data_IF_116682595965
#
_entry.id   IF_116682595965
#
_cell.length_a   1.000
_cell.length_b   1.000
_cell.length_c   1.000
_cell.angle_alpha   90.00
_cell.angle_beta   90.00
_cell.angle_gamma   90.00
#
_symmetry.space_group_name_H-M   'P 1'
#
loop_
_entity.id
_entity.type
_entity.pdbx_description
1 polymer ?
#
# COMPACT_ATOMS: atom_id res chain seq x y z
N UNK A 1 10.41 -18.64 -22.34
CA UNK A 1 9.85 -17.45 -21.83
C UNK A 1 9.95 -16.92 -20.75
N UNK A 2 10.40 -15.83 -21.23
CA UNK A 2 10.58 -14.78 -19.90
C UNK A 2 9.37 -14.24 -19.15
N UNK A 3 8.99 -13.99 -17.95
CA UNK A 3 7.55 -13.88 -17.43
C UNK A 3 6.83 -12.80 -18.12
N UNK A 4 7.85 -11.77 -18.83
CA UNK A 4 7.08 -10.45 -19.33
C UNK A 4 6.09 -10.86 -20.86
N UNK A 5 7.25 -12.01 -21.25
CA UNK A 5 6.71 -12.30 -22.67
C UNK A 5 5.05 -12.89 -22.45
N UNK A 6 5.00 -14.21 -21.50
CA UNK A 6 3.94 -14.16 -20.94
C UNK A 6 2.81 -13.61 -20.44
N UNK A 7 3.15 -12.35 -19.71
CA UNK A 7 1.76 -11.30 -20.02
C UNK A 7 1.29 -10.88 -20.95
N UNK A 8 2.47 -10.56 -22.01
CA UNK A 8 2.30 -9.91 -23.36
C UNK A 8 1.35 -10.98 -24.39
N UNK A 9 1.61 -12.02 -24.14
CA UNK A 9 1.05 -13.27 -25.10
C UNK A 9 -0.51 -13.42 -24.65
N UNK A 10 -0.43 -13.14 -23.16
CA UNK A 10 -1.97 -13.42 -22.55
C UNK A 10 -3.14 -11.83 -22.44
N UNK A 11 -2.37 -11.21 -22.42
CA UNK A 11 -3.06 -9.71 -23.07
C UNK A 11 -3.07 -10.03 -24.44
N UNK A 12 -2.73 -10.24 -25.45
CA UNK A 12 -2.76 -10.58 -26.69
C UNK A 12 -4.51 -11.42 -27.37
N UNK A 13 -3.74 -12.73 -26.47
CA UNK A 13 -5.12 -13.79 -26.32
C UNK A 13 -6.14 -13.47 -26.32
N UNK A 14 -6.48 -12.77 -24.93
CA UNK A 14 -7.70 -11.88 -24.32
C UNK A 14 -8.14 -10.63 -25.01
N UNK A 15 -7.12 -9.91 -25.37
CA UNK A 15 -7.42 -8.47 -25.93
C UNK A 15 -8.81 -8.07 -26.06
N UNK A 16 -9.68 -8.35 -26.34
CA UNK A 16 -11.12 -8.03 -26.22
C UNK A 16 -12.04 -8.24 -25.31
N UNK A 17 -11.93 -9.13 -24.30
CA UNK A 17 -12.09 -9.31 -22.85
C UNK A 17 -11.49 -8.08 -22.10
N UNK A 18 -10.08 -7.67 -22.17
CA UNK A 18 -9.64 -6.89 -21.20
C UNK A 18 -10.12 -5.28 -21.89
N UNK A 19 -10.20 -5.04 -23.31
CA UNK A 19 -11.21 -3.49 -23.88
C UNK A 19 -12.55 -3.69 -23.54
N UNK A 20 -13.19 -4.62 -23.27
CA UNK A 20 -14.25 -4.70 -23.02
C UNK A 20 -15.16 -4.17 -21.36
N UNK A 21 -14.34 -4.02 -20.78
CA UNK A 21 -14.88 -3.46 -19.25
C UNK A 21 -14.08 -2.28 -19.10
N UNK A 22 -13.78 -1.81 -19.68
CA UNK A 22 -13.24 -0.13 -19.51
C UNK A 22 -13.63 0.93 -21.03
N UNK A 23 -13.56 2.12 -20.90
CA UNK A 23 -13.82 3.00 -21.77
C UNK A 23 -13.32 2.79 -23.00
N UNK A 24 -12.97 3.53 -24.27
CA UNK A 24 -11.82 3.94 -25.39
C UNK A 24 -10.93 4.52 -24.83
N UNK A 25 -10.64 5.56 -24.21
CA UNK A 25 -10.03 6.13 -24.08
C UNK A 25 -8.62 5.37 -22.70
N UNK A 26 -9.40 4.65 -22.02
CA UNK A 26 -8.39 3.63 -20.84
C UNK A 26 -7.78 2.92 -22.06
N UNK A 27 -8.27 2.27 -23.29
CA UNK A 27 -8.08 1.32 -23.78
C UNK A 27 -6.71 1.83 -24.84
N UNK A 28 -6.61 3.01 -24.98
CA UNK A 28 -6.15 3.65 -25.96
C UNK A 28 -4.14 3.85 -24.76
N UNK A 29 -4.48 4.21 -23.89
CA UNK A 29 -3.70 3.66 -22.30
C UNK A 29 -2.96 2.44 -22.65
N UNK A 30 -4.07 1.15 -22.47
CA UNK A 30 -3.35 0.20 -22.45
C UNK A 30 -2.86 -0.47 -23.66
N UNK A 31 -3.29 0.12 -24.87
CA UNK A 31 -2.68 -0.39 -26.03
C UNK A 31 -1.17 0.28 -26.36
N UNK A 32 -0.97 1.64 -25.51
CA UNK A 32 -0.02 1.97 -25.50
C UNK A 32 1.43 1.56 -24.70
N UNK A 33 1.00 1.13 -23.55
CA UNK A 33 1.66 0.22 -22.57
C UNK A 33 1.85 -1.11 -23.37
N UNK A 34 0.83 -2.09 -23.97
CA UNK A 34 1.35 -2.71 -24.38
C UNK A 34 2.66 -2.59 -25.91
N UNK A 35 2.52 -1.68 -26.56
CA UNK A 35 3.23 -1.26 -27.59
C UNK A 35 4.75 -0.69 -27.06
N UNK A 36 4.95 -0.12 -25.64
CA UNK A 36 6.03 -0.03 -25.10
C UNK A 36 6.61 -1.34 -24.31
N UNK A 37 5.80 -2.05 -24.09
CA UNK A 37 6.63 -3.30 -23.41
C UNK A 37 6.88 -4.41 -24.78
N UNK A 38 6.34 -3.91 -25.65
CA UNK A 38 6.74 -5.18 -26.40
C UNK A 38 7.57 -4.38 -27.40
N UNK A 39 7.88 -3.27 -27.73
CA UNK A 39 9.08 -2.72 -28.83
C UNK A 39 10.47 -2.02 -27.53
N UNK A 40 10.28 -2.55 -26.19
CA UNK A 40 11.16 -2.22 -25.23
C UNK A 40 12.33 -3.20 -25.51
N UNK A 41 13.40 -3.29 -25.69
CA UNK A 41 14.38 -3.09 -25.09
C UNK A 41 14.72 -3.15 -24.00
N UNK A 42 13.90 -3.35 -22.64
CA UNK A 42 14.22 -3.12 -21.57
C UNK A 42 15.18 -2.96 -20.89
N UNK A 43 16.42 -1.89 -21.34
CA UNK A 43 17.54 -1.86 -21.32
C UNK A 43 18.06 -1.51 -19.55
N UNK A 44 18.44 -2.45 -19.53
CA UNK A 44 19.48 -2.63 -17.71
C UNK A 44 18.46 -2.76 -17.07
N UNK A 45 18.61 -1.59 -15.75
CA UNK A 45 18.11 -1.75 -14.55
C UNK A 45 16.44 -1.67 -14.72
N UNK A 46 15.93 -1.79 -15.45
CA UNK A 46 14.18 -1.43 -15.19
C UNK A 46 13.72 -2.48 -15.78
N UNK A 47 14.22 -3.55 -16.80
CA UNK A 47 14.34 -5.00 -17.28
C UNK A 47 14.39 -6.17 -15.87
N UNK A 48 15.47 -5.55 -15.46
CA UNK A 48 15.73 -6.29 -14.36
C UNK A 48 14.77 -6.20 -13.15
N UNK A 49 14.28 -4.95 -12.67
CA UNK A 49 13.79 -4.28 -11.75
C UNK A 49 12.30 -5.38 -11.96
N UNK A 50 11.64 -4.97 -13.38
CA UNK A 50 10.14 -5.88 -13.68
C UNK A 50 10.07 -7.28 -13.51
N UNK A 51 11.42 -8.04 -14.26
CA UNK A 51 11.81 -9.57 -14.07
C UNK A 51 11.79 -9.83 -12.27
N UNK A 52 12.46 -9.06 -11.74
CA UNK A 52 12.29 -10.30 -10.19
C UNK A 52 11.09 -9.77 -9.37
N UNK A 53 9.92 -9.07 -10.30
CA UNK A 53 9.21 -8.31 -9.41
C UNK A 53 7.96 -9.27 -10.45
N UNK A 54 7.76 -9.47 -11.38
CA UNK A 54 6.71 -10.18 -11.38
C UNK A 54 7.02 -11.74 -11.73
N UNK A 55 5.83 -12.30 -11.07
CA UNK A 55 5.41 -13.56 -10.95
C UNK A 55 5.50 -14.12 -12.43
N UNK A 56 6.03 -15.81 -12.26
CA UNK A 56 4.98 -17.08 -13.26
C UNK A 56 3.52 -16.54 -13.47
N UNK A 57 3.15 -16.43 -15.14
CA UNK A 57 1.59 -16.63 -14.99
C UNK A 57 0.57 -17.75 -14.23
N UNK A 58 0.16 -17.16 -13.41
CA UNK A 58 -0.70 -17.77 -12.16
C UNK A 58 -2.36 -17.87 -12.83
N UNK A 59 -2.37 -17.18 -14.13
CA UNK A 59 -3.70 -17.44 -14.46
C UNK A 59 -4.22 -15.89 -13.50
N UNK A 60 -5.38 -15.55 -14.68
CA UNK A 60 -5.85 -14.15 -14.14
C UNK A 60 -7.28 -14.59 -14.61
N UNK A 61 -8.17 -13.96 -14.01
CA UNK A 61 -9.60 -14.06 -14.23
C UNK A 61 -10.14 -13.38 -15.40
N UNK A 62 -9.83 -13.33 -16.65
CA UNK A 62 -9.91 -12.50 -17.99
C UNK A 62 -11.78 -12.64 -17.53
N UNK A 63 -12.42 -13.65 -17.50
CA UNK A 63 -13.60 -13.78 -18.33
C UNK A 63 -14.99 -13.81 -16.47
N UNK A 64 -14.07 -12.74 -15.43
CA UNK A 64 -14.62 -12.03 -14.54
C UNK A 64 -15.63 -13.03 -13.85
N UNK A 65 -15.18 -14.54 -13.86
CA UNK A 65 -16.31 -15.41 -13.25
C UNK A 65 -15.95 -14.77 -11.27
N UNK A 66 -17.40 -15.04 -10.91
CA UNK A 66 -17.76 -14.32 -9.60
C UNK A 66 -17.04 -15.61 -8.56
N UNK A 67 -15.70 -15.11 -7.87
CA UNK A 67 -14.87 -16.22 -6.66
C UNK A 67 -16.20 -16.28 -5.69
N UNK A 68 -16.09 -17.32 -5.10
CA UNK A 68 -16.78 -17.83 -3.50
C UNK A 68 -16.00 -16.89 -2.89
N UNK A 69 -16.84 -16.14 -2.05
CA UNK A 69 -16.00 -15.62 -0.90
C UNK A 69 -16.80 -15.40 0.56
N UNK A 70 -16.19 -16.16 1.32
CA UNK A 70 -17.39 -15.90 2.58
C UNK A 70 -17.05 -14.81 3.03
N UNK A 71 -18.05 -13.54 2.33
CA UNK A 71 -17.39 -12.03 2.93
C UNK A 71 -17.79 -12.16 4.57
N UNK A 72 -18.67 -13.16 5.06
CA UNK A 72 -18.83 -12.60 6.70
C UNK A 72 -17.62 -13.22 7.67
N UNK A 73 -16.91 -14.44 6.52
CA UNK A 73 -15.88 -14.98 7.50
C UNK A 73 -14.35 -13.53 7.15
N UNK A 74 -14.42 -13.05 6.44
CA UNK A 74 -13.53 -12.08 5.82
C UNK A 74 -13.68 -10.51 6.24
N UNK A 75 -14.58 -10.44 6.91
CA UNK A 75 -15.19 -8.85 7.59
C UNK A 75 -14.85 -9.00 9.19
N UNK A 76 -14.10 -10.57 9.51
CA UNK A 76 -13.40 -10.71 10.85
C UNK A 76 -12.75 -9.23 11.52
N UNK A 77 -11.75 -8.43 10.10
CA UNK A 77 -10.96 -6.83 10.16
C UNK A 77 -11.71 -6.22 10.75
N UNK A 78 -13.00 -6.08 11.12
CA UNK A 78 -13.88 -5.09 11.61
C UNK A 78 -13.14 -4.43 12.67
N UNK A 79 -12.79 -2.95 12.68
CA UNK A 79 -12.35 -2.35 13.72
C UNK A 79 -13.31 -2.39 15.30
N UNK A 80 -13.44 -2.86 15.92
CA UNK A 80 -14.75 -2.90 16.94
C UNK A 80 -14.71 -1.45 16.99
N UNK A 81 -16.08 -1.03 17.12
CA UNK A 81 -16.71 0.48 17.53
C UNK A 81 -16.31 1.36 16.31
N UNK A 82 -15.89 1.16 15.23
CA UNK A 82 -15.78 1.59 13.89
C UNK A 82 -16.58 1.52 13.37
N UNK A 83 -17.24 2.97 12.86
CA UNK A 83 -18.27 2.37 11.28
C UNK A 83 -17.86 3.16 10.62
N UNK A 84 -17.33 2.46 9.16
CA UNK A 84 -16.98 2.35 8.25
C UNK A 84 -17.68 2.25 6.73
N UNK A 85 -17.64 3.05 5.77
CA UNK A 85 -18.35 2.46 4.21
C UNK A 85 -17.38 1.76 3.56
N UNK A 86 -17.89 0.54 3.50
CA UNK A 86 -16.86 -0.49 2.75
C UNK A 86 -17.35 -0.89 1.46
N UNK A 87 -16.02 -0.44 0.81
CA UNK A 87 -16.24 -1.47 -0.56
C UNK A 87 -15.25 -2.72 -0.83
N UNK A 88 -15.09 -3.22 -1.42
CA UNK A 88 -14.49 -4.62 -1.45
C UNK A 88 -13.97 -5.30 -2.92
N UNK A 89 -12.88 -5.65 -2.69
CA UNK A 89 -12.30 -6.15 -4.16
C UNK A 89 -12.05 -7.51 -3.92
N UNK A 90 -12.45 -8.44 -4.73
CA UNK A 90 -11.92 -9.84 -4.88
C UNK A 90 -11.36 -9.98 -6.30
N UNK A 91 -10.43 -10.60 -5.82
CA UNK A 91 -9.10 -10.70 -7.12
C UNK A 91 -8.52 -9.56 -7.40
N UNK A 92 -9.36 -8.97 -8.85
CA UNK A 92 -9.15 -7.54 -8.91
C UNK A 92 -10.91 -7.38 -9.34
N UNK A 93 -12.01 -7.65 -9.15
CA UNK A 93 -13.13 -7.17 -9.13
C UNK A 93 -13.61 -6.58 -8.40
N UNK A 94 -13.82 -5.12 -8.01
CA UNK A 94 -14.96 -3.87 -7.30
C UNK A 94 -16.45 -4.51 -7.00
N UNK A 95 -16.59 -4.40 -5.83
CA UNK A 95 -17.97 -4.95 -5.12
C UNK A 95 -18.78 -4.61 -4.19
N UNK A 96 -19.42 -3.08 -4.77
CA UNK A 96 -20.08 -2.37 -3.85
C UNK A 96 -21.31 -3.60 -2.76
N UNK A 97 -21.33 -3.44 -1.60
CA UNK A 97 -22.51 -3.61 -0.87
C UNK A 97 -23.46 -2.83 -1.11
N UNK A 98 -24.69 -3.58 -0.94
CA UNK A 98 -25.63 -2.78 -1.23
C UNK A 98 -26.38 -2.14 -0.68
N UNK A 99 -25.82 -1.76 0.61
CA UNK A 99 -25.55 -0.27 1.76
C UNK A 99 -24.59 0.81 1.02
N UNK A 100 -23.51 0.54 0.41
CA UNK A 100 -22.60 1.50 0.02
C UNK A 100 -23.05 2.45 -0.57
N UNK A 101 -23.94 2.39 -2.03
CA UNK A 101 -24.72 3.58 -2.68
C UNK A 101 -25.56 4.55 -1.91
N UNK A 102 -25.95 3.43 -0.90
CA UNK A 102 -27.02 4.81 -0.03
C UNK A 102 -26.53 5.32 1.16
N UNK A 103 -25.61 4.92 1.80
CA UNK A 103 -24.47 5.20 2.81
C UNK A 103 -23.67 6.35 2.40
N UNK A 104 -23.41 6.53 1.52
CA UNK A 104 -22.40 7.59 0.79
C UNK A 104 -22.81 8.98 1.33
N UNK A 105 -22.34 9.77 1.89
CA UNK A 105 -22.20 11.10 1.86
C UNK A 105 -22.81 11.52 0.62
N UNK A 106 -23.55 12.94 0.53
CA UNK A 106 -23.15 13.89 -0.81
C UNK A 106 -21.81 14.03 -0.92
N UNK A 107 -21.11 14.59 -2.38
CA UNK A 107 -19.90 14.40 -2.37
C UNK A 107 -18.99 13.71 -2.41
N UNK A 108 -19.28 11.79 -2.22
CA UNK A 108 -18.44 11.02 -1.91
C UNK A 108 -18.73 10.18 -2.98
N UNK A 109 -17.95 9.82 -4.36
CA UNK A 109 -17.88 8.58 -4.94
C UNK A 109 -17.28 7.57 -4.32
N UNK A 110 -17.54 6.92 -4.61
CA UNK A 110 -16.63 5.25 -3.88
C UNK A 110 -17.54 4.26 -4.91
N UNK A 111 -16.62 3.60 -5.96
CA UNK A 111 -17.46 2.55 -6.99
C UNK A 111 -15.90 2.23 -7.96
N UNK A 112 -16.63 0.90 -8.70
CA UNK A 112 -15.81 0.41 -9.40
C UNK A 112 -15.33 1.47 -10.61
N UNK A 113 -13.48 1.26 -10.66
CA UNK A 113 -12.67 2.41 -11.47
C UNK A 113 -13.15 2.07 -13.17
N UNK A 114 -13.28 1.28 -13.11
CA UNK A 114 -14.16 0.10 -14.64
C UNK A 114 -14.94 0.37 -14.89
N UNK A 115 -16.09 0.61 -13.99
CA UNK A 115 -17.21 0.95 -14.46
C UNK A 115 -17.49 2.82 -14.29
N UNK A 116 -16.86 3.03 -13.46
CA UNK A 116 -16.02 5.21 -13.44
C UNK A 116 -16.02 5.32 -15.29
N UNK A 117 -14.98 5.03 -15.53
CA UNK A 117 -14.31 4.94 -17.11
C UNK A 117 -15.45 4.95 -18.03
N UNK A 118 -16.75 4.27 -17.99
CA UNK A 118 -17.48 4.58 -18.68
C UNK A 118 -18.76 5.25 -18.35
N UNK A 119 -19.43 5.25 -17.10
CA UNK A 119 -20.60 5.93 -17.25
C UNK A 119 -19.80 7.41 -16.17
N UNK A 120 -18.85 7.60 -16.00
CA UNK A 120 -18.51 9.02 -15.41
C UNK A 120 -17.01 9.64 -15.63
N UNK A 121 -16.83 9.13 -17.33
CA UNK A 121 -15.40 10.19 -16.95
C UNK A 121 -15.11 11.08 -17.15
N UNK A 122 -15.90 12.20 -16.69
CA UNK A 122 -15.64 13.40 -16.39
C UNK A 122 -14.81 13.36 -14.54
N UNK A 123 -15.10 11.82 -14.09
CA UNK A 123 -14.07 11.96 -13.03
C UNK A 123 -13.05 11.63 -12.85
N UNK A 124 -12.35 11.22 -13.96
CA UNK A 124 -11.29 10.29 -14.34
C UNK A 124 -10.10 10.93 -15.07
N UNK A 125 -10.24 12.84 -14.66
CA UNK A 125 -9.26 13.78 -15.25
C UNK A 125 -7.88 13.83 -14.49
N UNK A 126 -7.47 12.75 -13.66
CA UNK A 126 -6.17 12.43 -13.04
C UNK A 126 -6.08 11.26 -13.21
N UNK A 127 -6.56 10.25 -13.57
CA UNK A 127 -6.09 9.25 -13.94
C UNK A 127 -5.27 9.26 -15.35
N UNK A 128 -4.38 8.06 -15.07
CA UNK A 128 -2.96 8.28 -16.22
C UNK A 128 -2.14 9.16 -15.85
N UNK A 129 -2.00 10.29 -15.08
CA UNK A 129 -1.72 11.38 -14.98
C UNK A 129 -0.19 11.58 -13.90
N UNK A 130 -0.68 11.09 -12.73
CA UNK A 130 0.43 10.80 -11.71
C UNK A 130 1.26 9.47 -11.35
N UNK A 131 0.53 8.54 -11.95
CA UNK A 131 2.09 7.86 -12.33
C UNK A 131 2.70 8.14 -13.52
N UNK A 132 3.52 7.65 -13.74
CA UNK A 132 4.35 7.74 -14.70
C UNK A 132 4.16 6.61 -16.07
N UNK A 133 3.74 6.56 -17.19
CA UNK A 133 3.42 5.79 -17.54
C UNK A 133 4.62 4.73 -18.45
N UNK A 134 5.60 5.50 -18.21
CA UNK A 134 7.15 5.12 -18.82
C UNK A 134 7.87 4.71 -18.03
N UNK A 135 7.27 4.16 -16.87
CA UNK A 135 8.25 3.34 -15.69
C UNK A 135 7.10 1.81 -16.36
N UNK A 136 7.90 0.73 -16.32
CA UNK A 136 7.70 -0.61 -16.99
C UNK A 136 6.71 -1.10 -16.10
N UNK A 137 6.98 -0.89 -14.65
CA UNK A 137 5.64 -1.35 -13.85
C UNK A 137 4.35 -0.67 -14.33
N UNK A 138 4.39 0.52 -14.13
CA UNK A 138 2.94 1.40 -14.37
C UNK A 138 2.54 0.52 -15.60
N UNK A 139 3.20 0.88 -16.74
CA UNK A 139 2.91 0.24 -18.23
C UNK A 139 2.92 -0.98 -17.97
N UNK A 140 3.08 -2.37 -17.22
CA UNK A 140 2.63 -3.47 -17.36
C UNK A 140 1.13 -3.17 -16.96
N UNK A 141 1.00 -3.01 -15.30
CA UNK A 141 -0.65 -2.35 -14.77
C UNK A 141 -1.22 -1.92 -15.84
N UNK A 142 -1.16 -0.62 -16.80
CA UNK A 142 -2.22 -0.27 -17.28
C UNK A 142 -2.30 -0.87 -18.57
N UNK A 143 -1.76 -2.16 -18.82
CA UNK A 143 -1.68 -3.29 -19.90
C UNK A 143 -3.00 -4.32 -19.46
N UNK A 144 -2.50 -4.70 -18.15
CA UNK A 144 -3.10 -6.18 -17.61
C UNK A 144 -4.29 -5.66 -16.56
N UNK A 145 -4.68 -4.06 -15.87
CA UNK A 145 -5.95 -4.11 -15.20
C UNK A 145 -7.27 -4.23 -15.98
N UNK A 146 -7.90 -5.06 -15.00
CA UNK A 146 -9.09 -5.20 -14.99
C UNK A 146 -10.42 -3.89 -14.45
N UNK A 147 -10.10 -4.16 -13.10
CA UNK A 147 -10.65 -3.05 -12.28
C UNK A 147 -10.21 -2.76 -11.24
N UNK A 148 -10.52 -2.18 -10.28
CA UNK A 148 -10.30 -1.18 -8.68
C UNK A 148 -11.25 -0.32 -8.36
N UNK A 149 -10.84 0.52 -7.63
CA UNK A 149 -11.26 1.07 -7.41
C UNK A 149 -11.34 2.91 -7.78
N UNK A 150 -12.61 3.60 -8.11
CA UNK A 150 -12.24 5.12 -7.57
C UNK A 150 -13.26 5.62 -6.51
N UNK A 151 -11.85 6.82 -5.65
CA UNK A 151 -12.86 7.80 -4.89
C UNK A 151 -12.91 9.17 -4.91
N UNK A 152 -13.73 9.46 -5.11
CA UNK A 152 -13.84 10.89 -4.93
C UNK A 152 -14.18 11.60 -4.16
N UNK A 153 -13.66 13.11 -3.82
CA UNK A 153 -14.41 13.70 -2.82
C UNK A 153 -14.48 15.17 -3.62
N UNK A 154 -15.49 15.37 -3.55
CA UNK A 154 -15.52 16.58 -4.02
C UNK A 154 -15.37 17.83 -3.47
N UNK A 155 -15.29 19.18 -3.98
CA UNK A 155 -15.08 20.40 -2.93
C UNK A 155 -15.89 20.56 -2.04
N UNK A 156 -14.84 20.98 -0.61
CA UNK A 156 -15.65 21.45 0.70
C UNK A 156 -15.90 20.07 1.33
N UNK A 157 -15.66 18.54 0.92
CA UNK A 157 -16.87 18.02 1.52
C UNK A 157 -15.65 17.02 2.54
N UNK A 158 -16.06 16.81 3.64
CA UNK A 158 -15.47 16.59 5.09
C UNK A 158 -16.11 15.06 5.40
N UNK A 159 -15.63 14.34 4.89
CA UNK A 159 -16.12 12.76 5.02
C UNK A 159 -15.66 12.26 6.69
N UNK A 160 -16.41 12.36 7.38
CA UNK A 160 -16.51 12.65 8.94
C UNK A 160 -16.54 10.81 8.92
N UNK A 161 -17.07 9.34 8.44
CA UNK A 161 -16.53 8.32 8.85
C UNK A 161 -16.02 7.89 7.57
N UNK A 162 -14.33 6.87 7.90
CA UNK A 162 -13.39 6.54 7.17
C UNK A 162 -14.02 5.28 5.98
N UNK A 163 -13.24 5.65 4.84
CA UNK A 163 -13.86 4.33 4.03
C UNK A 163 -13.28 3.56 4.36
N UNK A 164 -13.39 2.07 3.98
CA UNK A 164 -12.65 1.50 4.29
C UNK A 164 -12.29 0.28 2.80
N UNK A 165 -11.34 0.39 2.18
CA UNK A 165 -11.44 -0.80 1.05
C UNK A 165 -10.49 -2.15 1.36
N UNK A 166 -11.40 -3.36 1.14
CA UNK A 166 -10.61 -4.71 2.11
C UNK A 166 -10.83 -5.47 0.23
N UNK A 167 -9.53 -5.52 0.24
CA UNK A 167 -8.68 -6.23 -1.01
C UNK A 167 -8.63 -7.81 -0.79
N UNK A 168 -9.36 -9.07 -1.28
CA UNK A 168 -9.28 -10.10 -1.14
C UNK A 168 -8.76 -10.95 -2.11
N UNK A 169 -7.97 -12.20 -1.99
CA UNK A 169 -7.66 -13.47 -2.34
C UNK A 169 -8.69 -14.43 -1.76
N UNK A 170 -9.14 -14.69 -2.69
CA UNK A 170 -10.09 -16.64 -2.56
C UNK A 170 -9.97 -16.81 -3.92
N UNK A 171 -9.33 -18.03 -4.37
CA UNK A 171 -9.09 -19.00 -5.24
C UNK A 171 -9.46 -20.40 -4.67
N UNK A 172 -9.66 -21.05 -3.95
CA UNK A 172 -10.24 -22.72 -3.48
C UNK A 172 -8.34 -23.34 -3.74
N UNK A 173 -7.64 -22.36 -3.01
CA UNK A 173 -6.11 -22.77 -3.30
C UNK A 173 -5.73 -22.87 -4.58
N UNK A 174 -5.93 -22.35 -5.52
CA UNK A 174 -6.01 -22.19 -6.94
C UNK A 174 -4.94 -21.51 -7.04
N UNK A 175 -3.90 -20.96 -7.95
CA UNK A 175 -2.65 -19.90 -8.23
C UNK A 175 -3.67 -18.93 -9.22
N UNK A 176 -3.28 -18.07 -8.78
CA UNK A 176 -4.54 -16.43 -9.29
C UNK A 176 -3.39 -15.21 -9.45
N UNK A 177 -3.82 -14.45 -10.74
CA UNK A 177 -2.64 -13.07 -10.07
C UNK A 177 -4.16 -11.98 -10.64
N UNK A 178 -3.81 -10.74 -9.82
CA UNK A 178 -4.80 -9.69 -10.15
C UNK A 178 -4.07 -8.46 -10.36
N UNK A 179 -4.39 -7.83 -10.97
CA UNK A 179 -3.61 -6.49 -11.54
C UNK A 179 -4.98 -5.14 -11.25
N UNK A 180 -4.72 -4.31 -10.02
CA UNK A 180 -5.31 -3.73 -9.69
C UNK A 180 -4.99 -2.13 -9.85
N UNK A 181 -6.32 -1.41 -10.19
CA UNK A 181 -6.18 0.10 -10.60
C UNK A 181 -7.09 0.96 -9.69
N UNK A 182 -5.89 1.94 -8.62
CA UNK A 182 -6.90 2.61 -7.92
C UNK A 182 -6.70 4.31 -8.24
N UNK A 183 -8.34 4.87 -8.08
CA UNK A 183 -7.92 6.23 -8.09
C UNK A 183 -8.72 7.12 -7.49
N UNK A 184 -7.84 7.57 -6.29
CA UNK A 184 -7.92 8.79 -5.36
C UNK A 184 -7.68 10.42 -6.02
N UNK A 185 -8.97 10.86 -5.55
CA UNK A 185 -9.14 12.02 -5.86
C UNK A 185 -9.41 13.11 -4.62
N UNK A 186 -9.27 13.78 -4.01
CA UNK A 186 -9.48 14.58 -3.13
C UNK A 186 -9.40 16.30 -3.67
N UNK A 187 -10.65 16.64 -3.70
CA UNK A 187 -10.77 18.10 -4.31
C UNK A 187 -10.41 19.27 -3.00
N UNK A 188 -10.49 20.46 -3.31
CA UNK A 188 -10.32 21.37 -2.66
C UNK A 188 -10.80 21.49 -1.52
N UNK A 189 -10.29 22.12 -0.23
CA UNK A 189 -10.83 22.10 0.88
C UNK A 189 -11.47 21.09 1.79
N UNK A 190 -11.67 19.88 0.83
CA UNK A 190 -11.81 18.39 1.29
C UNK A 190 -11.33 17.66 2.08
N UNK A 191 -11.68 16.35 3.05
CA UNK A 191 -10.77 15.81 3.54
C UNK A 191 -11.46 14.45 3.69
N UNK A 192 -10.45 13.07 3.70
CA UNK A 192 -10.78 11.71 3.52
C UNK A 192 -9.95 11.02 4.91
N UNK A 193 -10.38 9.92 5.16
CA UNK A 193 -9.98 9.19 6.02
C UNK A 193 -9.90 7.52 5.10
N UNK A 194 -8.95 6.74 4.99
CA UNK A 194 -9.13 6.00 4.30
C UNK A 194 -8.56 4.54 4.86
N UNK A 195 -9.06 3.27 5.31
CA UNK A 195 -8.45 1.93 5.96
C UNK A 195 -8.51 1.45 4.30
N UNK A 196 -7.39 0.94 4.12
CA UNK A 196 -7.14 0.07 2.74
C UNK A 196 -6.43 -1.38 3.47
N UNK A 197 -6.91 -2.58 2.90
CA UNK A 197 -6.69 -3.98 3.65
C UNK A 197 -6.34 -4.51 2.55
N UNK A 198 -5.33 -5.95 2.63
CA UNK A 198 -4.88 -6.99 1.77
C UNK A 198 -5.27 -8.04 2.75
N UNK A 199 -6.07 -9.15 2.21
CA UNK A 199 -5.94 -10.52 3.08
C UNK A 199 -6.30 -11.69 1.96
N UNK A 200 -5.81 -12.68 2.32
CA UNK A 200 -5.84 -13.95 1.68
C UNK A 200 -7.06 -14.73 2.22
N UNK A 201 -8.25 -15.58 2.28
CA UNK A 201 -8.93 -16.71 2.57
C UNK A 201 -8.44 -17.77 2.67
N UNK A 202 -7.31 -18.19 2.03
CA UNK A 202 -6.87 -19.68 2.09
C UNK A 202 -5.23 -19.25 1.24
N UNK A 203 -4.59 -20.42 1.18
CA UNK A 203 -3.05 -21.01 0.77
C UNK A 203 -2.97 -20.68 -0.72
N UNK A 204 -3.64 -20.02 -2.05
CA UNK A 204 -2.97 -20.21 -2.86
C UNK A 204 -2.01 -19.04 -3.46
N UNK A 205 -1.55 -20.01 -4.57
CA UNK A 205 -0.13 -19.31 -4.90
C UNK A 205 -0.36 -17.66 -5.48
N UNK A 206 -0.67 -16.31 -4.61
CA UNK A 206 -1.13 -15.39 -5.32
C UNK A 206 -0.30 -14.23 -6.03
N UNK A 207 -0.36 -13.77 -6.94
CA UNK A 207 -0.05 -12.63 -7.18
C UNK A 207 -0.33 -11.46 -7.12
N UNK A 208 -0.50 -10.05 -7.19
CA UNK A 208 -1.11 -8.75 -7.21
C UNK A 208 -0.09 -7.76 -7.42
N UNK A 209 -0.35 -6.84 -8.58
CA UNK A 209 0.05 -5.55 -8.82
C UNK A 209 -0.83 -4.88 -8.89
N UNK A 210 -0.23 -3.63 -8.12
CA UNK A 210 -1.75 -2.50 -7.78
C UNK A 210 -0.72 -0.94 -7.84
N UNK A 211 -1.69 -0.25 -8.68
CA UNK A 211 -1.13 0.97 -9.01
C UNK A 211 -2.24 2.04 -8.29
N UNK A 212 -1.93 3.13 -7.50
CA UNK A 212 -2.68 3.69 -6.99
C UNK A 212 -2.28 5.50 -7.05
N UNK A 213 -3.13 6.04 -7.79
CA UNK A 213 -2.72 7.67 -7.86
C UNK A 213 -3.50 8.47 -6.79
N UNK A 214 -3.17 9.19 -6.77
CA UNK A 214 -3.92 9.88 -5.62
C UNK A 214 -2.92 11.67 -5.78
N UNK A 215 -4.66 12.17 -6.10
CA UNK A 215 -4.47 13.54 -6.21
C UNK A 215 -4.99 14.47 -4.39
N UNK A 216 -4.34 15.20 -4.13
CA UNK A 216 -4.72 15.91 -3.07
C UNK A 216 -4.71 17.24 -4.00
N UNK A 217 -5.73 18.10 -4.28
CA UNK A 217 -6.08 19.71 -4.21
C UNK A 217 -5.86 20.43 -3.40
N UNK A 218 -5.69 21.73 -3.95
CA UNK A 218 -5.17 22.57 -2.79
C UNK A 218 -5.81 23.06 -1.28
N UNK A 219 -5.27 22.59 -0.36
CA UNK A 219 -5.96 22.19 0.95
C UNK A 219 -6.57 21.21 1.48
N UNK A 220 -6.75 20.17 0.47
CA UNK A 220 -7.25 18.74 0.63
C UNK A 220 -6.27 18.06 2.09
N UNK A 221 -7.39 17.41 2.47
CA UNK A 221 -6.48 16.23 3.48
C UNK A 221 -6.71 14.64 3.29
N UNK A 222 -5.31 13.51 3.59
CA UNK A 222 -5.87 12.70 3.16
C UNK A 222 -5.11 11.81 4.56
N UNK A 223 -5.44 10.99 5.39
CA UNK A 223 -5.25 9.72 5.67
C UNK A 223 -5.30 9.03 5.35
N UNK A 224 -4.35 8.16 5.38
CA UNK A 224 -4.28 6.44 4.59
C UNK A 224 -4.03 5.65 5.10
N UNK A 225 -4.54 4.56 5.70
CA UNK A 225 -3.87 3.74 6.57
C UNK A 225 -3.59 2.32 5.54
N UNK A 226 -2.38 2.01 5.00
CA UNK A 226 -2.60 0.50 4.35
C UNK A 226 -1.67 -0.49 5.22
N UNK A 227 -3.30 -1.57 5.43
CA UNK A 227 -2.37 -3.02 6.26
C UNK A 227 -2.50 -4.27 5.25
N UNK A 228 -1.48 -5.03 5.23
CA UNK A 228 -1.38 -6.36 4.61
C UNK A 228 -1.18 -7.21 5.97
N UNK A 229 -2.42 -8.05 5.41
CA UNK A 229 -2.01 -9.50 6.09
C UNK A 229 -2.53 -10.76 5.26
N UNK A 230 -1.75 -10.57 4.16
CA UNK A 230 -1.57 -11.84 3.53
C UNK A 230 -0.98 -13.35 3.44
N UNK A 231 -0.99 -14.40 3.02
CA UNK A 231 -0.23 -15.72 3.21
C UNK A 231 1.08 -15.78 2.97
N UNK A 232 1.87 -16.66 3.05
CA UNK A 232 3.57 -16.81 2.94
C UNK A 232 3.46 -17.24 1.44
N UNK A 233 2.24 -17.54 0.75
CA UNK A 233 2.84 -17.77 -1.00
C UNK A 233 2.41 -16.56 -1.64
N UNK A 234 1.93 -15.43 -1.32
CA UNK A 234 1.28 -14.14 -1.85
C UNK A 234 2.81 -13.31 -2.20
N UNK A 235 2.70 -12.88 -3.23
CA UNK A 235 3.60 -12.14 -3.68
C UNK A 235 2.75 -10.75 -4.25
N UNK A 236 3.47 -9.74 -3.66
CA UNK A 236 2.50 -8.42 -3.52
C UNK A 236 3.36 -7.11 -3.85
N UNK A 237 3.25 -6.44 -5.48
CA UNK A 237 3.39 -5.31 -5.76
C UNK A 237 2.49 -4.04 -5.60
N UNK A 238 2.89 -3.47 -4.93
CA UNK A 238 1.95 -2.02 -4.60
C UNK A 238 2.77 -0.71 -5.15
N UNK A 239 2.57 0.08 -5.72
CA UNK A 239 2.94 1.69 -5.83
C UNK A 239 2.02 2.50 -5.64
N UNK A 240 2.33 3.04 -5.11
CA UNK A 240 1.51 4.41 -4.59
C UNK A 240 2.10 5.66 -5.42
N UNK A 241 1.30 6.86 -6.30
CA UNK A 241 2.00 8.09 -6.57
C UNK A 241 1.02 8.78 -6.42
N UNK A 242 1.45 10.26 -5.12
CA UNK A 242 0.81 11.56 -4.97
C UNK A 242 1.02 12.66 -5.18
N UNK A 243 0.10 13.66 -5.61
CA UNK A 243 1.01 15.07 -5.99
C UNK A 243 -0.09 15.55 -4.95
N UNK A 244 0.76 16.42 -4.53
CA UNK A 244 0.19 17.43 -3.78
C UNK A 244 -0.40 18.55 -4.09
N UNK A 245 -1.22 19.35 -3.79
CA UNK A 245 -1.51 20.73 -4.50
C UNK A 245 -1.22 21.89 -3.45
N UNK A 246 -1.48 22.97 -3.23
CA UNK A 246 -1.24 24.07 -2.13
C UNK A 246 -1.84 23.44 -0.77
N UNK A 247 -0.46 23.79 0.28
CA UNK A 247 -0.82 23.93 1.89
C UNK A 247 -1.82 21.96 1.61
N UNK A 248 -1.88 21.33 0.82
CA UNK A 248 -2.43 19.48 0.89
C UNK A 248 -1.28 18.97 1.93
N UNK A 249 -2.19 18.30 2.78
CA UNK A 249 -1.87 17.35 3.58
C UNK A 249 -1.68 15.94 3.25
N UNK A 250 -0.98 14.85 3.05
CA UNK A 250 -1.38 13.04 3.53
C UNK A 250 -0.40 13.10 4.18
N UNK A 251 -1.12 12.00 5.65
CA UNK A 251 -0.52 10.92 6.32
C UNK A 251 -0.58 9.70 6.08
N UNK A 252 0.47 9.12 5.74
CA UNK A 252 0.44 7.34 4.46
C UNK A 252 1.15 6.54 5.39
N UNK A 253 0.13 5.51 6.17
CA UNK A 253 1.03 4.38 6.96
C UNK A 253 0.91 3.58 6.25
N UNK A 254 1.97 2.66 6.30
CA UNK A 254 1.93 1.17 5.77
C UNK A 254 2.10 -0.11 6.73
N UNK A 255 1.40 -0.75 7.18
CA UNK A 255 1.35 -1.75 7.79
C UNK A 255 1.63 -3.15 7.44
N UNK A 256 2.51 -3.82 7.46
CA UNK A 256 2.74 -5.48 6.81
C UNK A 256 2.82 -5.88 8.44
N UNK A 257 2.01 -6.64 8.72
CA UNK A 257 2.12 -7.93 9.35
C UNK A 257 2.29 -9.52 8.64
N UNK A 258 2.03 -9.95 8.12
CA UNK A 258 2.40 -11.14 6.82
C UNK A 258 1.99 -10.82 5.87
N UNK A 259 3.33 -11.81 5.11
CA UNK A 259 3.23 -11.81 3.99
C UNK A 259 4.10 -12.73 3.24
N UNK A 260 4.19 -13.11 1.64
CA UNK A 260 5.36 -13.98 1.40
C UNK A 260 6.23 -12.91 1.04
N UNK A 261 6.28 -12.38 -0.28
CA UNK A 261 6.93 -11.25 -0.84
C UNK A 261 6.01 -9.93 -1.67
N UNK A 262 6.54 -8.66 -0.48
CA UNK A 262 5.92 -7.80 -0.76
C UNK A 262 6.72 -6.63 -1.13
N UNK A 263 6.67 -6.00 -2.17
CA UNK A 263 7.07 -4.46 -2.37
C UNK A 263 6.56 -3.68 -2.45
N UNK A 264 6.29 -2.18 -1.62
CA UNK A 264 5.48 -1.14 -2.15
C UNK A 264 6.62 -0.01 -2.35
N UNK A 265 5.87 0.35 -3.22
CA UNK A 265 6.76 1.70 -3.77
C UNK A 265 6.17 3.05 -3.18
N UNK A 266 6.46 3.97 -2.54
CA UNK A 266 5.55 5.00 -2.23
C UNK A 266 6.35 6.39 -2.93
N UNK A 267 5.35 7.17 -3.93
CA UNK A 267 5.83 8.13 -4.61
C UNK A 267 5.17 9.42 -3.89
N UNK A 268 5.98 10.61 -4.03
CA UNK A 268 4.94 12.06 -3.37
C UNK A 268 5.63 12.75 -4.15
N UNK A 269 4.73 13.67 -4.61
CA UNK A 269 5.57 14.96 -5.44
C UNK A 269 4.76 16.24 -4.63
N UNK A 270 5.42 17.34 -3.55
CA UNK A 270 5.34 18.50 -3.52
C UNK A 270 5.28 19.26 -4.49
N UNK A 271 4.34 19.44 -5.43
CA UNK A 271 3.92 20.45 -6.34
C UNK A 271 3.76 21.92 -6.38
N UNK A 272 3.14 22.12 -5.30
CA UNK A 272 2.63 23.73 -5.05
C UNK A 272 2.92 23.71 -3.20
N UNK A 273 3.65 24.98 -2.73
CA UNK A 273 4.48 25.83 -1.94
C UNK A 273 3.21 25.31 -0.27
N UNK A 274 3.64 24.61 0.78
CA UNK A 274 3.35 24.71 1.77
C UNK A 274 2.47 23.26 1.95
N UNK A 275 2.76 22.15 1.02
CA UNK A 275 1.87 20.97 1.20
C UNK A 275 3.08 20.22 2.19
N UNK A 276 2.28 19.06 2.72
CA UNK A 276 2.74 18.30 3.68
C UNK A 276 2.95 16.75 3.57
N UNK A 277 3.77 15.88 3.95
CA UNK A 277 3.72 14.54 3.62
C UNK A 277 4.44 13.94 5.10
N UNK A 278 3.45 13.23 5.39
CA UNK A 278 3.83 12.23 6.43
C UNK A 278 3.92 10.90 6.34
N UNK A 279 5.08 10.31 6.17
CA UNK A 279 4.90 8.48 5.54
C UNK A 279 5.59 8.29 6.88
N UNK A 280 4.76 6.99 7.36
CA UNK A 280 4.95 6.35 8.61
C UNK A 280 4.93 4.20 8.05
N UNK A 281 5.64 3.80 8.66
CA UNK A 281 6.02 2.05 8.08
C UNK A 281 6.16 1.48 8.66
N UNK A 282 5.19 0.07 9.07
CA UNK A 282 6.27 -0.83 10.35
C UNK A 282 5.90 -2.11 9.27
N UNK A 283 6.84 -2.74 9.60
CA UNK A 283 6.63 -4.36 9.23
C UNK A 283 7.37 -5.40 9.95
N UNK A 284 6.82 -6.90 10.50
CA UNK A 284 6.47 -7.62 11.07
C UNK A 284 6.95 -8.97 10.43
N UNK A 285 8.17 -9.12 10.42
CA UNK A 285 8.55 -10.15 9.20
C UNK A 285 9.21 -11.47 9.97
N UNK A 286 8.74 -12.81 9.88
CA UNK A 286 9.55 -13.96 10.53
C UNK A 286 9.72 -15.00 9.35
N UNK A 287 10.09 -16.15 9.53
CA UNK A 287 9.96 -17.66 8.77
C UNK A 287 10.99 -16.71 6.98
N UNK A 288 10.66 -17.01 6.44
CA UNK A 288 11.25 -16.68 5.02
C UNK A 288 10.81 -15.40 4.37
N UNK A 289 9.59 -14.44 4.87
CA UNK A 289 9.09 -13.40 4.52
C UNK A 289 9.98 -12.49 3.69
N UNK A 290 9.81 -11.56 3.36
CA UNK A 290 10.47 -10.57 2.40
C UNK A 290 9.10 -9.51 2.45
N UNK A 291 10.20 -8.33 2.48
CA UNK A 291 9.34 -6.66 2.65
C UNK A 291 10.66 -5.93 2.09
N UNK A 292 10.57 -5.29 0.77
CA UNK A 292 11.17 -3.92 0.64
C UNK A 292 10.16 -3.04 0.07
N UNK A 293 10.49 -1.95 0.93
CA UNK A 293 9.69 -0.99 0.61
C UNK A 293 10.44 0.01 0.76
N UNK A 294 10.17 1.44 -0.41
CA UNK A 294 11.19 2.06 -1.10
C UNK A 294 9.99 3.63 -1.06
N UNK A 295 10.94 4.45 -0.95
CA UNK A 295 10.41 5.62 -0.69
C UNK A 295 10.67 6.80 -1.45
N UNK A 296 9.84 7.91 -2.35
CA UNK A 296 10.45 8.80 -3.21
C UNK A 296 9.86 9.82 -3.21
N UNK A 297 10.28 10.88 -1.98
CA UNK A 297 9.57 12.16 -1.92
C UNK A 297 10.16 13.48 -2.65
N UNK A 298 9.43 14.15 -3.61
CA UNK A 298 10.03 15.20 -4.84
C UNK A 298 9.43 16.32 -3.76
N UNK A 299 10.66 16.93 -2.99
CA UNK A 299 10.20 18.60 -2.90
C UNK A 299 10.61 19.36 -4.44
N UNK A 300 9.41 19.94 -5.10
CA UNK A 300 9.50 20.56 -6.38
C UNK A 300 9.16 22.13 -5.93
N UNK A 301 8.93 22.40 -4.86
CA UNK A 301 8.09 23.72 -4.59
C UNK A 301 8.40 24.28 -3.15
N UNK A 302 8.47 25.76 -2.99
CA UNK A 302 8.73 25.92 -1.58
C UNK A 302 7.79 25.67 -0.38
N UNK A 303 8.75 25.73 0.54
CA UNK A 303 8.03 25.53 2.25
C UNK A 303 6.93 24.16 1.81
N UNK A 304 7.44 23.23 1.03
CA UNK A 304 7.49 21.56 1.26
C UNK A 304 7.98 21.12 2.31
N UNK A 305 7.06 20.71 3.48
CA UNK A 305 7.92 19.43 4.37
C UNK A 305 7.59 17.94 4.13
N UNK A 306 8.23 17.05 4.31
CA UNK A 306 8.26 15.91 4.21
C UNK A 306 9.20 15.21 6.17
N UNK A 307 7.85 13.99 6.70
CA UNK A 307 8.68 13.28 7.45
C UNK A 307 8.27 12.10 7.54
N UNK A 308 9.21 10.98 7.45
CA UNK A 308 9.59 9.39 7.14
C UNK A 308 9.96 8.61 8.37
N UNK A 309 9.06 7.56 8.74
CA UNK A 309 9.22 6.81 9.91
C UNK A 309 8.64 5.43 9.59
N UNK A 310 10.40 4.68 9.60
CA UNK A 310 9.93 3.59 9.52
C UNK A 310 10.66 2.42 10.58
N UNK A 311 9.98 1.48 10.49
CA UNK A 311 10.33 0.19 11.83
C UNK A 311 10.11 -1.48 10.88
N UNK A 312 11.27 -1.68 11.47
CA UNK A 312 10.97 -3.17 10.83
C UNK A 312 11.53 -4.33 12.39
N UNK A 313 10.83 -4.78 12.36
CA UNK A 313 11.33 -6.05 13.43
C UNK A 313 11.34 -7.46 12.81
N UNK A 314 12.37 -8.08 12.44
CA UNK A 314 12.83 -8.97 11.54
C UNK A 314 13.01 -10.35 12.27
N UNK A 315 12.89 -11.25 11.63
CA UNK A 315 12.87 -12.59 13.12
C UNK A 315 13.38 -13.63 11.88
N UNK A 316 14.03 -15.34 12.52
CA UNK A 316 14.19 -16.22 11.76
C UNK A 316 14.88 -16.13 10.35
N UNK A 317 14.66 -16.47 8.88
CA UNK A 317 15.00 -16.27 8.41
C UNK A 317 14.48 -14.74 6.89
N UNK A 318 13.96 -14.25 7.80
CA UNK A 318 13.57 -12.90 7.01
C UNK A 318 14.22 -12.09 6.58
N UNK A 319 13.87 -11.58 5.39
CA UNK A 319 14.56 -10.60 4.55
C UNK A 319 13.57 -8.96 4.36
N UNK A 320 14.27 -8.00 4.93
CA UNK A 320 13.93 -6.89 5.16
C UNK A 320 14.85 -5.58 4.27
N UNK A 321 14.29 -4.82 3.16
CA UNK A 321 14.92 -3.85 2.22
C UNK A 321 13.90 -2.50 2.53
N UNK A 322 15.12 -1.25 2.98
CA UNK A 322 14.72 -0.10 2.74
C UNK A 322 15.59 0.62 1.51
N UNK A 323 14.51 1.75 1.08
CA UNK A 323 15.32 2.33 0.03
C UNK A 323 14.57 3.61 0.38
N UNK A 324 15.15 4.91 0.75
CA UNK A 324 14.10 5.80 0.64
C UNK A 324 14.55 7.23 -0.15
N UNK A 325 14.56 8.00 -1.16
CA UNK A 325 15.09 9.02 -1.44
C UNK A 325 14.36 10.80 -1.39
N UNK A 326 15.09 11.67 -0.60
CA UNK A 326 14.67 12.89 -0.35
C UNK A 326 15.18 13.57 -1.44
N UNK A 327 14.06 14.12 -2.87
CA UNK A 327 14.85 15.02 -3.60
C UNK A 327 14.18 16.33 -3.44
N UNK A 328 15.53 17.69 -3.39
CA UNK A 328 15.08 18.76 -2.93
C UNK A 328 15.20 19.90 -4.94
N UNK A 329 14.31 19.88 -5.40
CA UNK A 329 14.62 20.36 -6.44
C UNK A 329 15.35 22.08 -6.45
N UNK A 330 16.04 22.05 -7.80
CA UNK A 330 16.15 24.08 -7.42
C UNK A 330 14.82 24.61 -7.21
N UNK A 331 15.09 25.65 -6.50
CA UNK A 331 13.96 26.26 -6.25
C UNK A 331 12.74 26.15 -4.75
N UNK A 332 13.36 24.54 -4.52
CA UNK A 332 12.50 24.51 -3.26
C UNK A 332 12.72 25.43 -2.37
N UNK A 333 13.13 26.17 -1.98
CA UNK A 333 13.25 27.15 -0.71
C UNK A 333 12.69 26.69 0.44
N UNK A 334 13.43 26.17 1.57
CA UNK A 334 12.47 26.71 2.89
C UNK A 334 11.67 25.06 2.95
N UNK A 335 12.40 24.14 2.53
CA UNK A 335 11.85 22.74 2.48
C UNK A 335 12.56 21.95 3.50
N UNK A 336 11.78 21.39 4.58
CA UNK A 336 12.05 20.75 5.92
C UNK A 336 12.26 19.20 5.78
N UNK A 337 12.95 18.03 5.22
CA UNK A 337 12.39 16.97 4.96
C UNK A 337 13.24 15.96 6.01
N UNK A 338 12.74 15.54 6.79
CA UNK A 338 13.33 14.12 7.24
C UNK A 338 12.75 12.81 7.18
N UNK A 339 13.69 11.57 7.60
CA UNK A 339 13.42 10.13 7.06
C UNK A 339 14.53 9.73 7.98
N UNK A 340 13.37 8.38 8.87
CA UNK A 340 14.13 7.76 9.89
C UNK A 340 14.03 6.27 9.61
N UNK A 341 15.19 5.84 9.15
CA UNK A 341 14.59 4.22 9.41
C UNK A 341 15.23 3.48 10.61
N UNK A 342 14.64 2.79 11.28
CA UNK A 342 14.85 1.80 12.43
C UNK A 342 14.65 0.22 12.14
N UNK A 343 15.60 -0.75 12.70
CA UNK A 343 15.05 -2.08 12.13
C UNK A 343 16.15 -2.92 13.60
N UNK A 344 15.18 -3.56 14.15
CA UNK A 344 15.32 -4.81 14.82
C UNK A 344 15.36 -5.79 14.01
N UNK A 345 16.14 -6.63 14.45
CA UNK A 345 16.89 -8.43 14.33
C UNK A 345 16.95 -8.96 15.31
N UNK A 346 16.13 -9.52 15.50
CA UNK A 346 15.15 -10.60 16.30
C UNK A 346 16.23 -11.99 16.36
N UNK A 347 16.75 -12.68 15.19
CA UNK A 347 17.19 -13.59 15.25
C UNK A 347 18.73 -13.52 14.46
N UNK A 348 19.71 -14.03 14.39
CA UNK A 348 21.02 -14.13 13.42
C UNK A 348 21.30 -14.60 12.13
N UNK A 349 19.70 -14.87 11.70
CA UNK A 349 19.55 -15.23 9.91
C UNK A 349 18.87 -14.33 9.37
N UNK A 350 18.14 -12.97 10.19
CA UNK A 350 17.57 -12.38 9.79
C UNK A 350 18.39 -11.25 9.05
N UNK A 351 18.14 -10.78 8.02
CA UNK A 351 18.81 -9.81 7.14
C UNK A 351 18.02 -8.79 7.07
N UNK A 352 18.42 -7.44 6.95
CA UNK A 352 18.23 -5.97 6.83
C UNK A 352 19.40 -5.18 6.09
N UNK A 353 18.86 -4.84 4.72
CA UNK A 353 19.22 -3.61 4.16
C UNK A 353 18.92 -2.14 3.83
N UNK A 354 19.34 -1.22 4.57
CA UNK A 354 18.92 -0.07 4.86
C UNK A 354 19.40 1.18 4.01
N UNK A 355 19.05 1.91 3.19
CA UNK A 355 19.69 2.45 1.85
C UNK A 355 18.76 4.00 2.04
N UNK A 356 19.21 5.06 3.03
CA UNK A 356 18.24 6.19 2.77
C UNK A 356 19.23 6.86 2.47
N UNK A 357 19.21 7.68 1.03
CA UNK A 357 19.41 9.19 0.73
C UNK A 357 18.94 10.34 0.00
N UNK A 358 19.87 11.34 -0.21
CA UNK A 358 19.07 12.70 -0.14
C UNK A 358 19.81 13.20 -1.40
N UNK A 359 18.90 14.06 -2.04
CA UNK A 359 19.60 14.85 -3.64
C UNK A 359 18.88 16.19 -3.38
N UNK A 360 19.95 17.20 -3.20
CA UNK A 360 19.44 18.38 -2.80
C UNK A 360 20.07 19.18 -3.98
N UNK A 361 19.61 20.04 -4.35
CA UNK A 361 19.83 20.82 -5.17
C UNK A 361 19.66 22.22 -4.51
N UNK A 362 19.49 22.70 -3.70
CA UNK A 362 18.88 24.16 -2.85
C UNK A 362 19.36 24.14 -1.67
N UNK A 363 20.11 25.20 -0.97
CA UNK A 363 20.83 25.86 0.02
C UNK A 363 19.97 26.13 1.05
N UNK A 364 18.62 26.83 1.02
CA UNK A 364 17.94 27.58 1.85
C UNK A 364 17.04 25.90 2.63
N UNK A 365 17.62 25.27 2.69
CA UNK A 365 16.88 23.99 3.52
C UNK A 365 17.59 23.19 4.72
N UNK A 366 16.37 22.21 5.38
CA UNK A 366 17.09 20.96 6.84
C UNK A 366 16.49 20.01 6.09
N UNK A 367 17.55 19.26 5.77
CA UNK A 367 17.06 18.14 5.50
C UNK A 367 17.96 17.32 6.44
N UNK A 368 17.45 16.15 6.64
CA UNK A 368 18.31 14.95 7.32
C UNK A 368 17.98 13.36 6.58
N UNK A 369 18.57 12.78 7.13
CA UNK A 369 18.40 11.30 7.28
C UNK A 369 19.02 10.43 8.17
N UNK A 370 18.68 8.89 8.67
CA UNK A 370 19.31 8.29 9.93
C UNK A 370 19.07 6.87 9.72
N UNK A 371 19.35 6.25 9.52
CA UNK A 371 19.05 4.68 9.58
C UNK A 371 19.70 4.17 10.96
N UNK A 372 19.53 2.96 11.60
CA UNK A 372 20.06 2.27 12.45
C UNK A 372 19.37 0.63 12.39
N UNK A 373 20.64 -0.50 12.42
CA UNK A 373 20.02 -1.47 12.67
C UNK A 373 20.91 -2.19 13.01
N UNK A 374 20.17 -3.05 14.73
CA UNK A 374 20.65 -3.54 15.79
C UNK A 374 19.83 -4.51 16.56
N UNK A 375 20.18 -5.31 17.24
CA UNK A 375 19.55 -6.24 17.75
C UNK A 375 18.61 -5.80 19.22
N UNK A 376 17.45 -6.09 19.87
CA UNK A 376 16.83 -5.54 21.45
C UNK A 376 18.17 -5.54 22.48
N UNK A 377 18.05 -4.44 23.06
CA UNK A 377 19.21 -3.95 23.76
C UNK A 377 19.28 -5.05 25.27
N UNK A 378 20.56 -5.81 25.23
CA UNK A 378 20.73 -6.75 26.21
C UNK A 378 20.33 -5.84 27.65
N UNK A 379 20.63 -4.78 27.68
CA UNK A 379 20.66 -4.25 29.24
C UNK A 379 19.56 -4.15 29.45
N UNK A 380 18.87 -3.99 28.66
CA UNK A 380 16.91 -3.49 28.84
C UNK A 380 16.23 -5.17 29.08
N UNK A 381 16.94 -5.85 28.27
CA UNK A 381 16.59 -7.40 28.83
C UNK A 381 16.94 -7.87 30.00
N UNK A 382 18.37 -7.80 30.22
CA UNK A 382 18.21 -8.17 31.67
C UNK A 382 18.02 -7.92 32.72
N UNK A 383 17.18 -5.95 32.90
CA UNK A 383 16.91 -5.35 33.84
C UNK A 383 15.71 -6.51 33.45
N UNK A 384 14.69 -6.33 32.72
CA UNK A 384 12.77 -7.23 33.10
C UNK A 384 13.34 -8.33 33.29
N UNK A 385 14.52 -9.45 33.14
CA UNK A 385 14.39 -10.17 33.70
C UNK A 385 14.72 -10.98 35.63
N UNK A 386 15.27 -9.56 35.70
CA UNK A 386 15.55 -9.44 36.82
C UNK A 386 14.28 -8.68 37.49
N UNK A 387 13.35 -8.51 37.12
CA UNK A 387 11.90 -7.91 37.46
C UNK A 387 11.18 -9.07 37.80
N UNK A 388 11.74 -10.26 37.17
CA UNK A 388 10.96 -11.41 36.89
C UNK A 388 10.10 -11.37 36.13
N UNK A 389 10.49 -11.37 35.13
CA UNK A 389 9.80 -10.83 33.21
C UNK A 389 10.70 -12.17 32.97
N UNK A 390 9.49 -13.04 32.16
CA UNK A 390 10.37 -14.35 31.23
C UNK A 390 10.89 -13.86 30.21
N UNK A 391 11.82 -13.84 29.87
CA UNK A 391 12.88 -13.90 28.79
C UNK A 391 11.69 -13.46 27.25
N UNK A 392 11.24 -14.40 26.70
CA UNK A 392 10.51 -14.84 25.77
C UNK A 392 9.85 -13.05 26.07
N UNK A 393 8.31 -13.33 27.22
CA UNK A 393 7.97 -12.05 27.42
C UNK A 393 8.36 -10.55 27.20
N UNK A 394 9.28 -10.28 27.63
CA UNK A 394 10.50 -9.21 27.89
C UNK A 394 10.71 -8.99 26.44
N UNK A 395 11.32 -10.07 25.40
CA UNK A 395 11.28 -9.44 24.11
C UNK A 395 10.21 -9.13 23.23
N UNK A 396 9.52 -9.65 23.74
CA UNK A 396 7.67 -8.92 22.81
C UNK A 396 7.60 -7.95 23.46
N UNK A 397 7.49 -7.57 25.03
CA UNK A 397 7.29 -6.43 25.11
C UNK A 397 8.01 -5.37 24.57
N UNK A 398 9.38 -5.40 24.50
CA UNK A 398 10.23 -4.33 23.75
C UNK A 398 10.05 -4.59 22.35
N UNK A 399 10.10 -5.62 21.64
CA UNK A 399 9.21 -5.57 20.09
C UNK A 399 8.00 -4.55 19.98
N UNK A 400 6.87 -4.66 20.82
CA UNK A 400 6.17 -3.93 21.18
C UNK A 400 6.14 -2.53 21.16
N UNK A 401 6.84 -2.11 22.34
CA UNK A 401 7.51 -0.85 22.07
C UNK A 401 8.01 -0.24 21.49
N UNK A 402 8.53 -1.09 20.51
CA UNK A 402 9.51 -0.28 19.52
C UNK A 402 8.28 0.14 18.29
N UNK A 403 7.28 -0.43 18.27
CA UNK A 403 6.43 -0.45 17.28
C UNK A 403 5.50 0.80 17.52
N UNK A 404 5.52 1.09 18.70
CA UNK A 404 4.30 2.02 19.68
C UNK A 404 4.43 3.73 18.26
N UNK A 405 5.44 4.07 18.10
CA UNK A 405 5.56 5.48 17.41
C UNK A 405 4.73 5.33 16.07
N UNK A 406 4.86 3.98 15.37
CA UNK A 406 4.11 3.78 14.11
C UNK A 406 2.46 4.22 14.57
N UNK A 407 2.33 3.40 15.02
CA UNK A 407 0.74 3.14 15.85
C UNK A 407 0.16 4.41 15.83
N UNK A 408 0.93 5.20 17.02
CA UNK A 408 0.73 6.73 17.43
C UNK A 408 0.75 7.38 16.55
N UNK A 409 1.16 7.30 14.92
CA UNK A 409 0.96 8.19 13.79
C UNK A 409 -0.22 7.80 12.95
N UNK A 410 -1.19 7.10 13.45
CA UNK A 410 -2.12 6.34 12.35
C UNK A 410 -3.06 7.46 13.11
N UNK A 411 -3.83 8.23 12.00
CA UNK A 411 -4.69 9.56 12.39
C UNK A 411 -6.52 9.18 12.34
N UNK A 412 -6.39 7.42 12.42
CA UNK A 412 -7.63 6.80 12.24
C UNK A 412 -8.23 6.59 13.46
N UNK A 413 -8.82 7.04 13.99
CA UNK A 413 -9.49 6.44 15.77
C UNK A 413 -10.24 5.63 15.59
N UNK A 414 -9.94 4.57 16.51
CA UNK A 414 -10.52 3.17 17.00
C UNK A 414 -9.98 2.47 16.16
N UNK A 415 -9.01 3.06 14.97
CA UNK A 415 -7.45 1.75 14.66
C UNK A 415 -6.10 1.70 15.01
N UNK A 416 -5.65 3.05 15.38
CA UNK A 416 -4.66 2.63 16.91
C UNK A 416 -5.09 1.52 17.59
N UNK A 417 -5.63 1.32 18.69
CA UNK A 417 -6.31 -0.21 19.43
C UNK A 417 -6.20 -0.80 18.76
N UNK A 418 -6.99 -1.03 17.80
CA UNK A 418 -7.09 -2.46 16.90
C UNK A 418 -5.32 -2.89 16.33
N UNK A 419 -4.11 -1.52 15.93
CA UNK A 419 -3.09 -2.01 15.55
C UNK A 419 -2.53 -2.55 17.02
N UNK A 420 -2.73 -1.69 18.16
CA UNK A 420 -1.46 -2.52 19.06
C UNK A 420 -2.37 -3.89 19.29
N UNK A 421 -3.79 -4.53 19.22
CA UNK A 421 -4.05 -5.68 19.48
C UNK A 421 -3.27 -6.24 18.38
N UNK A 422 -3.51 -6.41 17.13
CA UNK A 422 -2.84 -7.20 15.78
C UNK A 422 -1.64 -7.77 16.06
N UNK A 423 -0.65 -6.27 16.44
CA UNK A 423 0.71 -6.34 17.02
C UNK A 423 1.33 -7.27 18.29
N UNK A 424 0.28 -7.16 18.84
CA UNK A 424 -0.03 -7.83 20.51
C UNK A 424 -0.17 -9.35 19.70
N UNK A 425 -0.57 -9.91 18.98
CA UNK A 425 -0.86 -11.21 18.16
C UNK A 425 0.29 -11.70 17.92
N UNK A 426 0.48 -10.67 17.01
CA UNK A 426 1.57 -11.01 16.01
C UNK A 426 2.89 -11.26 16.54
N UNK A 427 3.06 -10.97 17.88
CA UNK A 427 4.66 -11.08 18.52
C UNK A 427 4.21 -12.16 19.49
N UNK A 428 3.02 -12.35 19.88
CA UNK A 428 2.79 -13.33 20.76
C UNK A 428 2.61 -14.90 19.96
N UNK A 429 2.86 -15.06 18.87
CA UNK A 429 3.15 -16.48 18.53
C UNK A 429 1.63 -17.07 18.03
N UNK A 430 0.68 -16.60 17.80
CA UNK A 430 -0.91 -16.59 18.19
C UNK A 430 -1.02 -17.11 16.22
N UNK A 431 -1.41 -18.20 15.70
CA UNK A 431 -0.72 -18.74 14.48
C UNK A 431 -1.34 -17.78 13.32
N UNK A 432 -0.81 -17.86 12.39
CA UNK A 432 -1.38 -17.12 10.95
C UNK A 432 -2.51 -17.02 10.50
N UNK A 433 -3.44 -17.56 11.37
CA UNK A 433 -4.90 -17.47 11.16
C UNK A 433 -5.49 -16.74 11.84
N UNK A 434 -5.14 -15.65 12.02
CA UNK A 434 -5.70 -14.03 12.69
C UNK A 434 -6.58 -13.62 12.54
N UNK A 435 -7.60 -13.99 11.37
CA UNK A 435 -8.81 -13.76 11.53
C UNK A 435 -10.22 -15.03 12.54
N UNK A 436 -9.31 -16.05 12.62
CA UNK A 436 -9.96 -16.99 13.47
C UNK A 436 -10.08 -16.43 15.05
N UNK A 437 -9.11 -15.16 15.16
CA UNK A 437 -8.81 -15.49 16.98
C UNK A 437 -9.77 -13.98 17.40
N UNK A 438 -10.52 -13.36 16.32
CA UNK A 438 -11.17 -12.12 16.01
C UNK A 438 -12.66 -12.71 16.87
N UNK A 439 -12.63 -14.30 16.26
CA UNK A 439 -14.73 -14.75 16.68
C UNK A 439 -14.70 -15.10 18.00
N UNK A 440 -13.96 -14.93 18.95
CA UNK A 440 -14.00 -15.14 20.16
C UNK A 440 -14.49 -13.67 21.15
N UNK A 441 -14.35 -12.65 20.11
CA UNK A 441 -14.48 -11.22 20.71
C UNK A 441 -15.88 -10.75 20.40
N UNK A 442 -16.69 -11.29 19.12
CA UNK A 442 -17.64 -10.41 18.46
C UNK A 442 -18.70 -11.26 19.05
N UNK A 443 -18.75 -12.17 19.71
CA UNK A 443 -20.23 -13.10 20.26
C UNK A 443 -20.68 -12.63 22.37
N UNK A 444 -19.95 -10.98 22.46
CA UNK A 444 -20.46 -11.02 23.62
C UNK A 444 -21.34 -9.43 23.18
#
# INVERSE_FOLDING_TARGET
MNALSQYLSLFEANRTAFESVTSPAVNELRLEAFRMLSEATLSGKDATSLETMIAPDRGINVNRIAMPVEIAASFKCAVPHMSTLLGLIIGDSFHATTSLDRQLPDGVTFMSLARASREHPELLTQFGKIAPADKAEVALNNMMWQDGALIHIARGTKVDRPLQLVKIFSGANMPMMAFRRLLIVVEEDASLQLLSCDHTQDRGEYFSDEIVEISLADNARLELCDIEESSLTTSRYSSVWTRLGHDAQINHTTVTLSCGATRNNINVDIVNPGARSRLAGMAIVDKNMRIDNRTSVNHLSEHGTSDQLFKYVLDDEARGKFEGCITVAPGAKFTEAYQTNRNILASKNARMNSNPWLEIYNDDVKCSHGASTGQLDPDALFYMEQRGIPQAEAKVMLMQAFMVDIIDAVGIDGLRDRLRHLVETRFSGADDRSCDACQSHCRQ
#
